data_IF_131928196411
#
_entry.id   IF_131928196411
#
_cell.length_a   1.000
_cell.length_b   1.000
_cell.length_c   1.000
_cell.angle_alpha   90.00
_cell.angle_beta   90.00
_cell.angle_gamma   90.00
#
_symmetry.space_group_name_H-M   'P 1'
#
loop_
_entity.id
_entity.type
_entity.pdbx_description
1 polymer ?
#
# COMPACT_ATOMS: atom_id res chain seq x y z
N UNK A 1 -16.62 -14.33 48.28
CA UNK A 1 -17.19 -13.68 46.88
C UNK A 1 -15.41 -12.95 46.43
N UNK A 2 -15.43 -11.86 47.20
CA UNK A 2 -13.87 -10.69 46.43
C UNK A 2 -12.77 -11.25 46.82
N UNK A 3 -12.35 -12.42 47.42
CA UNK A 3 -11.09 -13.03 46.91
C UNK A 3 -10.90 -14.38 45.79
N UNK A 4 -12.27 -14.66 45.40
CA UNK A 4 -12.41 -15.37 43.89
C UNK A 4 -12.27 -13.89 42.57
N UNK A 5 -13.20 -13.42 42.89
CA UNK A 5 -12.89 -12.00 41.78
C UNK A 5 -11.33 -11.87 42.37
N UNK A 6 -10.72 -11.43 42.73
CA UNK A 6 -8.83 -11.41 42.74
C UNK A 6 -8.16 -12.22 42.15
N UNK A 7 -8.93 -13.53 42.27
CA UNK A 7 -8.01 -14.76 41.76
C UNK A 7 -8.32 -14.54 40.26
N UNK A 8 -9.32 -14.24 40.20
CA UNK A 8 -9.84 -14.52 38.57
C UNK A 8 -9.46 -13.38 37.57
N UNK A 9 -8.68 -12.21 38.18
CA UNK A 9 -8.77 -11.14 37.73
C UNK A 9 -7.10 -11.53 37.87
N UNK A 10 -6.03 -11.95 38.02
CA UNK A 10 -4.89 -12.18 38.45
C UNK A 10 -4.70 -13.20 37.00
N UNK A 11 -5.54 -14.51 37.15
CA UNK A 11 -5.63 -15.51 36.21
C UNK A 11 -6.15 -14.87 34.59
N UNK A 12 -6.70 -13.85 34.72
CA UNK A 12 -7.17 -13.11 33.26
C UNK A 12 -6.03 -11.84 32.79
N UNK A 13 -5.44 -11.30 33.51
CA UNK A 13 -4.14 -10.48 33.48
C UNK A 13 -2.76 -11.30 33.21
N UNK A 14 -2.66 -12.38 33.65
CA UNK A 14 -1.57 -13.54 33.48
C UNK A 14 -1.54 -14.02 32.12
N UNK A 15 -2.93 -14.55 31.53
CA UNK A 15 -3.28 -14.74 29.91
C UNK A 15 -3.21 -13.96 29.35
N UNK A 16 -3.81 -12.61 29.62
CA UNK A 16 -3.67 -11.56 28.47
C UNK A 16 -2.18 -11.23 28.65
N UNK A 17 -1.45 -11.13 29.37
CA UNK A 17 0.23 -10.77 28.72
C UNK A 17 0.52 -11.91 28.27
N UNK A 18 0.53 -13.32 28.48
CA UNK A 18 0.97 -14.32 27.31
C UNK A 18 0.43 -14.05 26.22
N UNK A 19 -0.70 -13.60 26.03
CA UNK A 19 -1.19 -14.24 24.32
C UNK A 19 -0.65 -12.90 23.83
N UNK A 20 -0.66 -11.57 24.81
CA UNK A 20 -0.03 -10.43 24.14
C UNK A 20 1.70 -10.59 23.50
N UNK A 21 2.35 -11.17 24.85
CA UNK A 21 3.81 -11.37 24.07
C UNK A 21 4.04 -12.72 22.87
N UNK A 22 3.05 -13.83 23.04
CA UNK A 22 3.50 -14.54 21.83
C UNK A 22 2.67 -14.10 20.13
N UNK A 23 1.45 -12.99 20.69
CA UNK A 23 0.94 -12.05 19.45
C UNK A 23 2.33 -11.15 18.54
N UNK A 24 2.94 -10.72 19.70
CA UNK A 24 3.92 -9.71 19.88
C UNK A 24 5.10 -10.45 18.90
N UNK A 25 5.86 -11.42 19.49
CA UNK A 25 7.21 -12.60 19.05
C UNK A 25 6.10 -13.48 17.46
N UNK A 26 5.36 -13.80 17.04
CA UNK A 26 4.99 -13.98 16.10
C UNK A 26 4.74 -12.87 14.82
N UNK A 27 4.10 -11.86 15.18
CA UNK A 27 4.42 -10.83 14.52
C UNK A 27 5.31 -9.85 14.14
N UNK A 28 6.69 -10.02 14.81
CA UNK A 28 7.95 -10.08 14.51
C UNK A 28 8.27 -11.10 13.63
N UNK A 29 7.85 -12.58 13.44
CA UNK A 29 8.54 -13.39 12.69
C UNK A 29 7.94 -13.27 11.69
N UNK A 30 6.77 -12.66 11.38
CA UNK A 30 5.93 -12.38 10.37
C UNK A 30 6.28 -11.10 9.44
N UNK A 31 7.04 -9.85 10.18
CA UNK A 31 7.79 -8.51 9.52
C UNK A 31 9.50 -9.37 9.14
N UNK A 32 10.27 -10.22 9.82
CA UNK A 32 11.03 -10.57 9.29
C UNK A 32 11.19 -11.62 7.92
N UNK A 33 10.09 -12.30 8.08
CA UNK A 33 9.54 -13.13 7.11
C UNK A 33 9.68 -12.34 5.59
N UNK A 34 8.70 -11.70 5.75
CA UNK A 34 8.15 -10.57 4.72
C UNK A 34 9.21 -9.36 4.05
N UNK A 35 10.23 -9.11 5.13
CA UNK A 35 11.00 -8.45 5.14
C UNK A 35 12.46 -9.27 3.97
N UNK A 36 12.58 -10.69 4.60
CA UNK A 36 13.40 -11.30 3.90
C UNK A 36 13.10 -11.59 2.37
N UNK A 37 11.50 -12.28 2.44
CA UNK A 37 10.82 -12.52 0.93
C UNK A 37 10.86 -11.87 -0.05
N UNK A 38 11.20 -10.42 0.88
CA UNK A 38 10.75 -9.14 -0.14
C UNK A 38 11.70 -8.40 -1.00
N UNK A 39 13.16 -8.53 -0.14
CA UNK A 39 14.47 -8.55 -0.17
C UNK A 39 14.88 -9.40 -1.29
N UNK A 40 14.51 -11.07 -1.34
CA UNK A 40 14.91 -11.87 -2.15
C UNK A 40 14.30 -11.81 -3.86
N UNK A 41 13.12 -11.26 -3.44
CA UNK A 41 11.95 -11.26 -4.37
C UNK A 41 12.94 -9.90 -5.40
N UNK A 42 13.10 -8.97 -4.92
CA UNK A 42 12.94 -7.61 -5.85
C UNK A 42 14.21 -7.71 -6.27
N UNK A 43 15.79 -8.44 -5.88
CA UNK A 43 16.69 -8.12 -7.09
C UNK A 43 16.63 -9.43 -8.44
N UNK A 44 15.86 -10.68 -8.43
CA UNK A 44 15.58 -11.02 -9.86
C UNK A 44 14.50 -10.10 -10.36
N UNK A 45 13.63 -9.49 -9.85
CA UNK A 45 12.30 -8.46 -10.87
C UNK A 45 13.14 -7.65 -11.30
N UNK A 46 14.38 -6.98 -10.31
CA UNK A 46 14.84 -5.59 -11.26
C UNK A 46 15.73 -6.72 -12.41
N UNK A 47 16.40 -7.65 -12.33
CA UNK A 47 16.89 -8.24 -13.56
C UNK A 47 16.13 -8.64 -14.64
N UNK A 48 15.05 -9.02 -14.38
CA UNK A 48 13.97 -9.11 -15.44
C UNK A 48 13.53 -7.91 -16.16
N UNK A 49 13.20 -7.15 -15.77
CA UNK A 49 12.77 -5.74 -16.14
C UNK A 49 13.99 -5.15 -17.00
N UNK A 50 14.79 -4.90 -16.07
CA UNK A 50 17.04 -4.50 -16.94
C UNK A 50 17.01 -5.31 -18.22
N UNK A 51 16.86 -6.69 -18.26
CA UNK A 51 16.97 -7.48 -19.58
C UNK A 51 15.95 -7.10 -20.18
N UNK A 52 14.55 -7.36 -20.34
CA UNK A 52 13.68 -7.02 -21.05
C UNK A 52 13.20 -5.04 -21.98
N UNK A 53 14.21 -4.41 -20.86
CA UNK A 53 14.21 -3.07 -21.45
C UNK A 53 15.41 -3.11 -22.12
N UNK A 54 16.86 -4.15 -22.15
CA UNK A 54 17.71 -3.90 -22.95
C UNK A 54 17.56 -4.49 -24.23
N UNK A 55 16.61 -5.26 -24.31
CA UNK A 55 16.35 -6.56 -25.26
C UNK A 55 15.21 -5.51 -26.28
N UNK A 56 14.53 -4.68 -25.11
CA UNK A 56 13.38 -3.74 -25.80
C UNK A 56 13.94 -2.89 -26.43
N UNK A 57 15.30 -2.24 -26.22
CA UNK A 57 15.95 -0.90 -26.57
C UNK A 57 17.28 -1.42 -27.56
N UNK A 58 18.02 -2.07 -27.32
CA UNK A 58 19.17 -2.17 -28.29
C UNK A 58 18.57 -3.64 -29.41
N UNK A 59 18.01 -4.21 -29.56
CA UNK A 59 17.08 -5.16 -30.26
C UNK A 59 16.21 -5.21 -30.96
N UNK A 60 15.41 -3.08 -30.88
CA UNK A 60 14.34 -3.13 -31.48
C UNK A 60 13.95 -3.14 -32.98
N UNK A 61 15.19 -3.20 -33.64
CA UNK A 61 15.04 -2.96 -35.07
C UNK A 61 15.05 -4.89 -35.38
N UNK A 62 15.18 -5.92 -34.51
CA UNK A 62 15.16 -7.24 -34.71
C UNK A 62 13.70 -7.68 -34.25
N UNK A 63 13.03 -6.70 -33.74
CA UNK A 63 11.92 -7.36 -33.04
C UNK A 63 11.22 -6.74 -33.78
N UNK A 64 9.80 -8.17 -34.23
CA UNK A 64 8.59 -8.06 -34.73
C UNK A 64 7.61 -7.11 -33.71
N UNK A 65 6.47 -6.54 -33.64
CA UNK A 65 5.34 -5.94 -33.23
C UNK A 65 4.62 -6.84 -32.31
N UNK A 66 4.56 -8.31 -32.47
CA UNK A 66 4.56 -9.19 -31.37
C UNK A 66 5.83 -9.46 -30.11
N UNK A 67 6.91 -9.36 -30.76
CA UNK A 67 8.17 -9.56 -29.82
C UNK A 67 7.92 -8.15 -28.98
N UNK A 68 7.97 -7.10 -29.25
CA UNK A 68 7.54 -5.85 -28.71
C UNK A 68 6.45 -6.09 -27.36
N UNK A 69 5.64 -6.39 -27.76
CA UNK A 69 4.24 -6.27 -27.19
C UNK A 69 4.51 -7.11 -26.24
N UNK A 70 5.33 -8.62 -25.94
CA UNK A 70 5.61 -9.59 -25.58
C UNK A 70 6.80 -8.41 -24.15
N UNK A 71 7.71 -7.93 -24.63
CA UNK A 71 8.46 -7.60 -23.83
C UNK A 71 7.77 -6.01 -23.19
N UNK A 72 6.84 -5.65 -23.44
CA UNK A 72 6.32 -4.51 -22.66
C UNK A 72 5.50 -5.38 -21.73
N UNK A 73 4.53 -6.38 -21.61
CA UNK A 73 3.62 -7.24 -20.83
C UNK A 73 4.67 -7.96 -19.67
N UNK A 74 5.97 -8.24 -20.31
CA UNK A 74 7.12 -8.82 -19.49
C UNK A 74 7.14 -7.70 -18.52
N UNK A 75 7.94 -6.31 -18.45
CA UNK A 75 8.15 -5.23 -17.81
C UNK A 75 6.44 -4.80 -17.08
N UNK A 76 5.49 -4.65 -17.96
CA UNK A 76 4.47 -4.34 -16.63
C UNK A 76 3.95 -5.32 -15.37
N UNK A 77 4.24 -6.79 -16.18
CA UNK A 77 3.78 -7.88 -14.97
C UNK A 77 5.19 -7.98 -13.71
N UNK A 78 6.49 -7.31 -14.13
CA UNK A 78 7.11 -7.00 -13.24
C UNK A 78 7.33 -5.84 -12.25
N UNK A 79 7.04 -5.05 -12.62
CA UNK A 79 6.89 -3.43 -11.95
C UNK A 79 5.54 -3.94 -11.24
N UNK A 80 5.03 -4.79 -12.03
CA UNK A 80 3.18 -4.90 -10.93
C UNK A 80 3.55 -5.66 -9.78
N UNK A 81 4.53 -7.00 -9.91
CA UNK A 81 4.89 -7.36 -8.62
C UNK A 81 5.71 -6.41 -7.72
N UNK A 82 7.11 -6.23 -8.44
CA UNK A 82 7.62 -5.19 -7.22
C UNK A 82 6.76 -4.35 -6.48
N UNK A 83 5.74 -3.55 -7.12
CA UNK A 83 4.56 -2.71 -6.42
C UNK A 83 3.99 -3.53 -5.05
N UNK A 84 3.16 -4.72 -5.08
CA UNK A 84 2.99 -5.95 -4.54
C UNK A 84 3.49 -6.13 -3.58
N UNK A 85 5.37 -6.64 -3.61
CA UNK A 85 6.05 -6.82 -2.81
C UNK A 85 6.51 -5.49 -1.80
N UNK A 86 6.70 -4.46 -2.44
CA UNK A 86 6.41 -3.02 -1.53
C UNK A 86 5.23 -2.83 -0.60
N UNK A 87 3.81 -2.94 -1.12
CA UNK A 87 2.62 -3.49 -0.08
C UNK A 87 2.56 -4.43 0.60
N UNK A 88 3.12 -5.21 0.73
CA UNK A 88 3.31 -6.37 1.86
C UNK A 88 4.27 -6.00 2.63
N UNK A 89 5.10 -4.87 2.14
CA UNK A 89 6.75 -4.85 3.06
C UNK A 89 5.40 -3.73 4.12
N UNK A 90 4.78 -2.89 3.42
CA UNK A 90 4.32 -1.80 4.02
C UNK A 90 2.98 -2.61 5.47
N UNK A 91 2.50 -3.12 4.47
CA UNK A 91 1.37 -4.15 5.74
C UNK A 91 2.28 -4.55 6.83
N UNK A 92 3.28 -5.26 6.46
CA UNK A 92 3.68 -6.27 7.75
C UNK A 92 4.28 -5.08 9.07
N UNK A 93 4.97 -3.64 8.15
CA UNK A 93 5.27 -2.24 9.32
C UNK A 93 3.76 -1.98 10.12
N UNK A 94 2.50 -1.98 9.25
CA UNK A 94 1.65 -1.14 9.79
C UNK A 94 0.77 -1.77 11.01
N UNK A 95 1.29 -3.13 10.68
CA UNK A 95 0.43 -4.34 11.88
C UNK A 95 0.94 -4.05 13.14
N UNK A 96 2.47 -3.24 13.55
CA UNK A 96 3.15 -3.04 14.85
C UNK A 96 3.04 -1.50 14.89
N UNK A 97 2.98 -0.70 13.67
CA UNK A 97 2.94 0.75 15.08
C UNK A 97 1.75 1.17 16.21
N UNK A 98 2.25 1.25 17.43
CA UNK A 98 1.16 1.82 18.36
C UNK A 98 0.64 2.97 17.66
N UNK A 99 -0.58 2.75 17.44
CA UNK A 99 -1.56 3.60 16.65
C UNK A 99 -1.67 4.94 17.04
N UNK A 100 -0.78 5.89 16.74
CA UNK A 100 -0.70 7.53 17.70
C UNK A 100 -2.37 8.08 17.17
N UNK A 101 -3.38 7.70 17.88
CA UNK A 101 -4.52 8.62 17.59
C UNK A 101 -4.41 10.34 17.48
N UNK A 102 -4.17 10.94 16.89
CA UNK A 102 -4.99 12.54 16.56
C UNK A 102 -5.61 12.72 15.68
N UNK A 103 -5.96 14.05 15.84
CA UNK A 103 -6.76 14.45 15.08
C UNK A 103 -6.82 15.22 13.85
N UNK A 104 -6.88 14.23 12.82
CA UNK A 104 -6.42 14.25 11.60
C UNK A 104 -7.25 14.98 10.48
N UNK A 105 -6.78 15.97 10.28
CA UNK A 105 -7.82 16.43 8.54
C UNK A 105 -7.64 15.71 7.56
N UNK A 106 -8.54 14.94 7.09
CA UNK A 106 -8.67 13.74 6.08
C UNK A 106 -8.55 15.22 4.65
N UNK A 107 -9.83 16.02 4.42
CA UNK A 107 -9.90 16.90 3.41
C UNK A 107 -8.41 17.64 2.63
N UNK A 108 -7.39 17.52 3.52
CA UNK A 108 -6.10 18.22 3.31
C UNK A 108 -5.09 16.51 2.59
N UNK A 109 -5.35 15.95 3.13
CA UNK A 109 -4.33 14.46 3.06
C UNK A 109 -4.98 14.30 1.48
N UNK A 110 -6.28 14.07 1.35
CA UNK A 110 -6.90 13.47 0.35
C UNK A 110 -6.73 14.63 -1.03
N UNK A 111 -6.81 15.99 -0.77
CA UNK A 111 -6.09 17.31 -1.86
C UNK A 111 -5.29 16.98 -2.07
N UNK A 112 -4.11 16.90 -1.01
CA UNK A 112 -2.88 16.34 -1.46
C UNK A 112 -2.52 14.82 -2.26
N UNK A 113 -3.11 14.12 -2.21
CA UNK A 113 -2.97 13.02 -3.06
C UNK A 113 -3.83 13.04 -4.27
N UNK A 114 -4.60 13.65 -4.37
CA UNK A 114 -5.42 14.24 -5.79
C UNK A 114 -4.63 14.80 -6.36
N UNK A 115 -4.13 16.20 -5.78
CA UNK A 115 -2.71 16.57 -6.73
C UNK A 115 -1.09 16.03 -7.16
N UNK A 116 -0.94 15.23 -6.37
CA UNK A 116 -0.09 14.60 -6.79
C UNK A 116 -0.53 13.17 -8.15
N UNK A 117 -1.52 12.62 -7.70
CA UNK A 117 -2.56 12.02 -9.05
C UNK A 117 -1.92 12.89 -10.38
N UNK A 118 -2.54 14.43 -10.12
CA UNK A 118 -3.09 14.67 -11.35
C UNK A 118 -1.69 14.93 -11.78
N UNK A 119 -0.14 15.29 -11.20
CA UNK A 119 1.14 15.74 -11.65
C UNK A 119 1.71 14.16 -11.98
N UNK A 120 1.19 13.17 -12.11
CA UNK A 120 1.33 11.94 -12.27
C UNK A 120 0.88 11.78 -14.00
N UNK A 121 -0.44 12.28 -13.95
CA UNK A 121 -0.80 11.58 -15.37
C UNK A 121 -1.76 13.24 -15.74
N UNK A 122 -0.66 14.17 -16.22
CA UNK A 122 -1.04 15.77 -16.13
C UNK A 122 -2.63 15.63 -16.96
N UNK A 123 -2.60 14.87 -18.40
CA UNK A 123 -3.67 14.68 -19.61
C UNK A 123 -4.44 14.82 -19.22
N UNK A 124 -4.84 13.84 -18.28
CA UNK A 124 -6.07 12.89 -17.54
C UNK A 124 -7.06 14.14 -16.83
N UNK A 125 -8.41 14.35 -17.40
CA UNK A 125 -9.50 15.20 -16.68
C UNK A 125 -10.14 14.75 -15.35
N UNK A 126 -9.93 14.68 -14.41
CA UNK A 126 -10.58 13.87 -13.13
C UNK A 126 -11.65 15.38 -12.95
N UNK A 127 -12.55 15.50 -12.67
CA UNK A 127 -13.13 15.89 -11.97
C UNK A 127 -13.23 15.91 -10.28
N UNK A 128 -12.56 16.45 -9.15
CA UNK A 128 -12.23 16.01 -8.20
C UNK A 128 -13.36 16.69 -7.25
N UNK A 129 -13.96 16.61 -6.12
CA UNK A 129 -14.68 17.30 -5.74
C UNK A 129 -14.63 17.08 -3.88
N UNK A 130 -13.52 17.41 -2.72
CA UNK A 130 -13.50 17.15 -1.63
C UNK A 130 -14.22 18.27 -0.58
N UNK A 131 -14.97 17.15 0.01
CA UNK A 131 -15.77 17.71 1.06
C UNK A 131 -14.79 18.94 2.57
N UNK A 132 -14.56 20.22 2.72
CA UNK A 132 -13.69 20.51 3.09
C UNK A 132 -13.80 20.39 4.90
N UNK A 133 -13.15 20.57 5.81
CA UNK A 133 -13.45 20.24 7.40
C UNK A 133 -13.56 19.02 7.61
N UNK A 134 -13.26 17.69 7.10
CA UNK A 134 -13.40 16.50 7.26
C UNK A 134 -12.01 16.31 8.56
N UNK A 135 -12.85 15.55 9.40
CA UNK A 135 -11.54 15.08 10.53
C UNK A 135 -11.90 14.09 11.14
N UNK A 136 -11.07 13.19 11.38
CA UNK A 136 -10.92 11.98 12.26
C UNK A 136 -9.85 11.95 12.79
N UNK A 137 -10.50 11.10 13.84
CA UNK A 137 -9.34 10.75 15.44
C UNK A 137 -8.46 9.34 14.43
N UNK A 138 -7.54 9.00 14.04
CA UNK A 138 -6.59 8.64 13.15
C UNK A 138 -5.25 9.01 13.63
N UNK A 139 -4.39 7.57 13.28
CA UNK A 139 -3.31 7.76 12.97
C UNK A 139 -2.58 8.16 11.57
N UNK A 140 -2.09 9.15 11.60
CA UNK A 140 -2.00 10.22 9.90
C UNK A 140 -1.32 9.25 8.84
N UNK A 141 -0.11 8.69 9.32
CA UNK A 141 0.58 7.66 8.38
C UNK A 141 -0.88 6.59 8.20
N UNK A 142 -1.08 6.10 8.92
CA UNK A 142 -2.05 5.16 8.22
C UNK A 142 -3.32 5.38 7.61
N UNK A 143 -3.69 6.28 7.68
CA UNK A 143 -4.91 6.91 7.11
C UNK A 143 -4.65 7.61 5.67
N UNK A 144 -3.43 7.83 5.81
CA UNK A 144 -2.41 8.77 4.61
C UNK A 144 -2.81 7.71 3.30
N UNK A 145 -1.85 6.57 3.89
CA UNK A 145 -1.80 5.27 3.23
C UNK A 145 -3.40 4.95 2.70
N UNK A 146 -4.01 4.33 4.01
CA UNK A 146 -5.48 4.10 3.05
C UNK A 146 -5.99 4.85 2.18
N UNK A 147 -5.97 5.96 2.19
CA UNK A 147 -6.83 7.04 1.19
C UNK A 147 -5.62 7.05 -0.38
N UNK A 148 -4.52 7.21 0.06
CA UNK A 148 -3.93 7.02 -1.46
C UNK A 148 -3.76 5.70 -2.03
N UNK A 149 -4.46 4.24 -1.26
CA UNK A 149 -4.30 3.25 -2.02
C UNK A 149 -6.07 3.54 -2.75
N UNK A 150 -6.81 3.68 -1.86
CA UNK A 150 -8.39 4.19 -2.54
C UNK A 150 -8.26 5.15 -3.25
N UNK A 151 -7.66 6.46 -3.14
CA UNK A 151 -8.19 7.21 -4.43
C UNK A 151 -7.56 6.67 -5.58
N UNK A 152 -6.41 6.24 -5.54
CA UNK A 152 -5.56 5.61 -6.66
C UNK A 152 -6.42 4.35 -7.39
N UNK A 153 -6.78 3.45 -6.73
CA UNK A 153 -7.82 3.00 -7.24
C UNK A 153 -9.28 3.74 -7.86
N UNK A 154 -9.64 4.79 -7.39
CA UNK A 154 -10.90 5.10 -7.94
C UNK A 154 -10.10 6.23 -9.01
N UNK A 155 -9.04 6.62 -9.34
CA UNK A 155 -8.35 6.66 -10.34
C UNK A 155 -7.91 5.98 -11.55
N UNK A 156 -7.23 4.98 -10.93
CA UNK A 156 -7.51 3.70 -11.80
C UNK A 156 -9.19 3.20 -12.47
N UNK A 157 -9.81 3.13 -12.08
CA UNK A 157 -11.05 2.21 -12.28
C UNK A 157 -11.86 3.52 -12.95
N UNK A 158 -11.79 4.67 -13.08
CA UNK A 158 -12.33 5.97 -13.69
C UNK A 158 -11.42 5.62 -15.35
N UNK A 159 -10.35 5.52 -15.66
CA UNK A 159 -9.73 5.34 -16.27
C UNK A 159 -10.12 5.25 -17.91
N UNK A 160 -11.73 4.71 -18.17
CA UNK A 160 -11.98 4.47 -19.20
C UNK A 160 -13.36 5.46 -19.64
N UNK A 161 -13.18 6.13 -18.38
CA UNK A 161 -14.68 7.33 -18.73
C UNK A 161 -14.57 8.38 -19.03
N UNK A 162 -14.80 9.22 -20.18
CA UNK A 162 -14.39 10.22 -20.82
C UNK A 162 -14.33 11.61 -19.77
N UNK A 163 -15.63 11.33 -18.76
CA UNK A 163 -15.60 12.35 -17.49
C UNK A 163 -15.18 11.49 -16.72
N UNK A 164 -14.04 11.35 -15.58
CA UNK A 164 -14.35 10.76 -14.27
C UNK A 164 -14.34 12.12 -13.21
N UNK A 165 -15.19 11.61 -12.09
CA UNK A 165 -15.72 12.36 -11.25
C UNK A 165 -15.10 11.46 -9.57
N UNK A 166 -14.70 12.09 -8.84
CA UNK A 166 -14.50 11.50 -7.48
C UNK A 166 -14.77 12.77 -6.43
N UNK A 167 -15.46 11.53 -6.03
CA UNK A 167 -16.46 12.73 -4.65
C UNK A 167 -15.67 12.38 -3.54
N UNK A 168 -15.16 13.07 -2.20
CA UNK A 168 -14.68 12.57 -1.07
C UNK A 168 -15.37 13.48 0.12
N UNK A 169 -16.67 12.63 0.88
CA UNK A 169 -17.63 13.68 1.86
C UNK A 169 -17.89 12.72 2.91
#
# INVERSE_FOLDING_TARGET
AEQSQRNLNRELEARVRVRTAELEASNRELEAFSYSVSHDLRAPLRAIDGFAQIVSEDYAPRLDETGREYLQRIRVATQRMARLIDDLIDLARLTRQTMKREQVNLSQIVEQILTELHQEDPERHVQSHVEPGLFAAADRALIRVALDNLLRNAWKFTSRREIAEIRFH
#
